data_IF_288854213382
#
_entry.id   IF_288854213382
#
_cell.length_a   1.000
_cell.length_b   1.000
_cell.length_c   1.000
_cell.angle_alpha   90.00
_cell.angle_beta   90.00
_cell.angle_gamma   90.00
#
_symmetry.space_group_name_H-M   'P 1'
#
loop_
_entity.id
_entity.type
_entity.pdbx_description
1 polymer ?
#
# COMPACT_ATOMS: atom_id res chain seq x y z
N UNK A 1 -22.05 6.12 0.01
CA UNK A 1 -22.17 4.81 -1.02
C UNK A 1 -21.77 4.00 -0.50
N UNK A 2 -22.60 2.45 -1.05
CA UNK A 2 -22.27 0.78 -0.57
C UNK A 2 -21.39 0.56 -0.99
N UNK A 3 -20.11 0.05 -0.51
CA UNK A 3 -18.52 -0.81 -1.04
C UNK A 3 -19.25 -1.85 -2.36
N UNK A 4 -18.33 -2.17 -3.10
CA UNK A 4 -18.66 -3.09 -3.98
C UNK A 4 -17.47 -3.52 -4.25
N UNK A 5 -16.93 -4.43 -3.67
CA UNK A 5 -15.59 -5.31 -3.61
C UNK A 5 -15.26 -5.50 -5.04
N UNK A 6 -14.25 -5.24 -5.30
CA UNK A 6 -12.97 -5.72 -6.88
C UNK A 6 -12.86 -6.68 -6.31
N UNK A 7 -12.60 -8.15 -7.63
CA UNK A 7 -12.16 -9.14 -7.38
C UNK A 7 -10.95 -9.52 -8.25
N UNK A 8 -10.73 -8.15 -8.72
CA UNK A 8 -9.57 -8.40 -10.01
C UNK A 8 -7.83 -8.31 -9.24
N UNK A 9 -6.70 -9.40 -9.21
CA UNK A 9 -5.57 -8.91 -9.95
C UNK A 9 -5.15 -8.31 -11.06
N UNK A 10 -4.73 -7.17 -11.31
CA UNK A 10 -3.96 -6.78 -12.63
C UNK A 10 -3.32 -8.07 -13.03
N UNK A 11 -3.55 -9.04 -13.67
CA UNK A 11 -3.49 -10.31 -14.49
C UNK A 11 -2.87 -9.86 -15.76
N UNK A 12 -3.64 -9.01 -16.47
CA UNK A 12 -3.71 -9.08 -18.14
C UNK A 12 -2.45 -8.54 -18.47
N UNK A 13 -1.32 -8.76 -18.94
CA UNK A 13 -0.05 -7.75 -19.36
C UNK A 13 -0.58 -6.56 -20.18
N UNK A 14 -1.00 -6.51 -20.98
CA UNK A 14 -2.18 -4.82 -21.22
C UNK A 14 -2.54 -3.72 -20.34
N UNK A 15 -2.76 -4.60 -19.43
CA UNK A 15 -3.89 -4.06 -18.15
C UNK A 15 -2.14 -3.42 -17.36
N UNK A 16 -1.66 -4.41 -16.61
CA UNK A 16 -0.11 -3.80 -16.11
C UNK A 16 0.76 -2.70 -16.52
N UNK A 17 0.64 -2.90 -18.38
CA UNK A 17 1.43 -1.90 -19.00
C UNK A 17 0.72 -0.80 -19.28
N UNK A 18 -0.91 -0.66 -19.04
CA UNK A 18 -1.48 0.64 -19.14
C UNK A 18 -1.15 1.48 -18.23
N UNK A 19 -1.45 0.84 -16.64
CA UNK A 19 -1.00 1.17 -15.50
C UNK A 19 0.64 1.51 -15.13
N UNK A 20 0.92 1.05 -15.62
CA UNK A 20 2.65 1.41 -15.83
C UNK A 20 3.17 2.69 -16.08
N UNK A 21 2.48 2.39 -17.23
CA UNK A 21 2.27 3.90 -18.47
C UNK A 21 1.91 5.30 -17.69
N UNK A 22 0.73 5.55 -16.82
CA UNK A 22 0.06 5.93 -16.08
C UNK A 22 0.26 6.83 -15.65
N UNK A 23 0.07 8.12 -14.96
CA UNK A 23 0.95 9.11 -14.05
C UNK A 23 0.77 9.17 -12.63
N UNK A 24 0.78 8.17 -11.53
CA UNK A 24 0.45 8.13 -10.78
C UNK A 24 1.79 8.98 -9.83
N UNK A 25 2.28 9.79 -10.02
CA UNK A 25 3.49 10.84 -9.80
C UNK A 25 2.96 11.73 -8.38
N UNK A 26 1.95 12.12 -8.07
CA UNK A 26 1.08 12.95 -7.51
C UNK A 26 0.92 12.00 -6.42
N UNK A 27 0.41 10.91 -6.68
CA UNK A 27 -0.33 10.08 -5.28
C UNK A 27 1.16 8.92 -4.65
N UNK A 28 1.96 9.18 -5.62
CA UNK A 28 3.16 8.13 -4.93
C UNK A 28 4.08 9.25 -4.29
N UNK A 29 4.39 10.40 -4.49
CA UNK A 29 4.85 11.36 -3.71
C UNK A 29 3.95 11.71 -1.93
N UNK A 30 3.25 11.48 -2.37
CA UNK A 30 2.23 11.68 -1.28
C UNK A 30 2.84 10.98 -0.08
N UNK A 31 2.51 9.64 -0.84
CA UNK A 31 3.06 8.28 -0.22
C UNK A 31 4.16 8.67 0.81
N UNK A 32 5.18 8.75 -0.31
CA UNK A 32 6.79 8.78 -0.18
C UNK A 32 7.15 9.85 0.82
N UNK A 33 6.83 10.85 0.96
CA UNK A 33 6.71 11.96 1.29
C UNK A 33 5.94 11.94 3.09
N UNK A 34 5.11 10.96 3.20
CA UNK A 34 4.23 10.65 4.62
C UNK A 34 4.96 9.94 4.97
N UNK A 35 5.47 8.84 4.63
CA UNK A 35 6.88 7.53 4.83
C UNK A 35 7.80 8.50 5.45
N UNK A 36 8.55 9.23 5.05
CA UNK A 36 9.76 9.94 5.46
C UNK A 36 9.89 10.74 6.66
N UNK A 37 8.68 11.35 6.75
CA UNK A 37 7.81 11.96 8.02
C UNK A 37 7.78 11.23 8.83
N UNK A 38 7.37 10.05 9.09
CA UNK A 38 6.74 9.12 9.96
C UNK A 38 7.72 8.54 10.25
N UNK A 39 8.50 8.11 9.22
CA UNK A 39 9.75 7.22 9.86
C UNK A 39 11.43 7.58 9.45
N UNK A 40 12.44 6.95 10.34
CA UNK A 40 13.85 7.05 9.88
C UNK A 40 14.14 6.01 9.13
N UNK A 41 14.45 6.77 8.11
CA UNK A 41 15.36 5.67 7.25
C UNK A 41 16.94 5.26 6.87
N UNK A 42 17.66 4.60 7.16
CA UNK A 42 18.98 4.65 7.20
C UNK A 42 19.35 2.82 6.01
N UNK A 43 20.77 2.72 6.18
CA UNK A 43 21.22 1.72 5.19
C UNK A 43 21.25 0.19 6.37
N UNK A 44 20.64 0.60 6.95
CA UNK A 44 20.31 -0.78 8.21
C UNK A 44 18.60 -1.10 7.55
N UNK A 45 17.63 0.07 7.53
CA UNK A 45 16.50 -0.42 7.47
C UNK A 45 15.83 -1.36 6.59
N UNK A 46 14.72 -2.18 6.69
CA UNK A 46 14.15 -3.10 6.24
C UNK A 46 12.67 -3.32 5.76
N UNK A 47 12.63 -2.80 4.88
CA UNK A 47 11.26 -2.47 3.93
C UNK A 47 10.53 -3.68 4.01
N UNK A 48 9.34 -3.54 3.83
CA UNK A 48 8.45 -4.80 3.12
C UNK A 48 7.36 -3.83 2.64
N UNK A 49 7.29 -3.92 0.97
CA UNK A 49 5.95 -3.35 0.37
C UNK A 49 5.41 -4.24 -0.24
N UNK A 50 4.66 -4.38 0.18
CA UNK A 50 2.77 -5.40 0.13
C UNK A 50 2.11 -4.55 -1.12
N UNK A 51 1.82 -5.44 -2.32
CA UNK A 51 0.81 -5.22 -3.41
C UNK A 51 1.92 -4.10 -3.68
N UNK A 52 3.05 -4.49 -3.89
CA UNK A 52 4.52 -3.31 -4.58
C UNK A 52 3.94 -3.36 -5.90
N UNK A 53 2.94 -3.57 -7.28
CA UNK A 53 2.92 -3.59 -8.48
C UNK A 53 4.17 -2.99 -9.11
N UNK A 54 3.99 -2.38 -10.15
CA UNK A 54 5.61 -2.11 -10.78
C UNK A 54 6.48 -1.40 -10.17
N UNK A 55 6.32 -1.08 -8.92
CA UNK A 55 7.61 -0.84 -8.41
C UNK A 55 8.22 1.06 -8.36
N UNK A 56 7.10 1.17 -8.12
CA UNK A 56 7.55 2.93 -8.44
C UNK A 56 7.65 3.77 -7.12
N UNK A 57 7.04 3.02 -6.08
CA UNK A 57 7.49 3.65 -4.72
C UNK A 57 8.73 3.22 -3.83
N UNK A 58 8.87 1.67 -4.40
CA UNK A 58 9.96 0.78 -3.93
C UNK A 58 11.46 2.02 -4.38
N UNK A 59 11.31 2.36 -5.88
CA UNK A 59 12.20 2.54 -6.56
C UNK A 59 12.79 4.19 -6.13
N UNK A 60 11.70 5.20 -5.46
CA UNK A 60 11.34 6.14 -5.14
C UNK A 60 12.24 6.30 -3.73
N UNK A 61 11.88 5.65 -3.31
CA UNK A 61 12.64 5.63 -1.76
C UNK A 61 14.26 5.10 -1.96
N UNK A 62 14.36 3.97 -2.55
CA UNK A 62 16.01 4.02 -3.00
C UNK A 62 16.63 5.40 -3.80
N UNK A 63 15.73 5.88 -4.64
CA UNK A 63 16.78 7.06 -4.75
C UNK A 63 16.57 7.91 -4.07
N UNK A 64 16.22 8.36 -3.01
CA UNK A 64 16.23 9.20 -1.41
C UNK A 64 17.35 8.84 -0.59
N UNK A 65 17.31 7.45 -0.06
CA UNK A 65 17.78 6.43 0.89
C UNK A 65 18.05 5.45 0.49
N UNK A 66 19.30 4.76 1.35
CA UNK A 66 19.98 3.56 0.71
C UNK A 66 18.91 3.11 1.98
N UNK A 67 18.23 1.63 1.74
CA UNK A 67 17.93 0.40 2.64
C UNK A 67 17.84 -1.07 2.09
N UNK A 68 17.07 -1.72 2.36
CA UNK A 68 17.05 -2.78 2.03
C UNK A 68 15.67 -3.47 1.97
N UNK A 69 14.94 -3.15 0.47
CA UNK A 69 13.51 -3.41 0.25
C UNK A 69 13.12 -5.26 0.06
N UNK A 70 11.94 -5.46 0.84
CA UNK A 70 11.71 -6.41 0.38
C UNK A 70 10.24 -6.40 -0.54
N UNK A 71 9.93 -6.53 -1.73
CA UNK A 71 8.88 -6.08 -2.54
C UNK A 71 7.75 -7.28 -2.99
N UNK A 72 6.72 -7.36 -2.62
CA UNK A 72 5.84 -8.59 -3.06
C UNK A 72 4.33 -7.89 -4.11
N UNK A 73 4.48 -8.76 -4.63
CA UNK A 73 2.90 -8.33 -5.47
C UNK A 73 2.19 -10.20 -6.23
N UNK A 74 1.05 -10.41 -6.45
CA UNK A 74 0.65 -11.44 -6.69
C UNK A 74 0.68 -11.67 -8.18
N UNK A 75 0.65 -10.16 -8.82
CA UNK A 75 0.94 -10.60 -9.99
C UNK A 75 1.90 -10.20 -10.79
N UNK A 76 2.07 -10.93 -11.35
CA UNK A 76 3.33 -11.74 -12.43
C UNK A 76 3.75 -10.71 -13.28
N UNK A 77 2.43 -10.18 -14.06
CA UNK A 77 2.46 -9.07 -15.14
C UNK A 77 2.64 -7.86 -14.41
N UNK A 78 2.48 -7.31 -13.21
CA UNK A 78 3.18 -6.01 -12.92
C UNK A 78 4.34 -6.64 -12.30
N UNK A 79 5.21 -7.34 -11.91
CA UNK A 79 6.34 -7.60 -11.69
C UNK A 79 7.38 -7.42 -12.63
N UNK A 80 6.61 -8.06 -13.73
CA UNK A 80 7.75 -8.00 -15.21
C UNK A 80 7.80 -6.48 -15.57
N UNK A 81 6.95 -5.57 -15.32
CA UNK A 81 7.29 -4.20 -15.46
C UNK A 81 8.24 -3.20 -14.78
N UNK A 82 7.90 -3.80 -12.89
CA UNK A 82 8.61 -3.91 -12.03
C UNK A 82 10.59 -3.94 -12.48
N UNK A 83 10.34 -5.24 -12.68
CA UNK A 83 11.98 -5.98 -13.11
C UNK A 83 12.56 -5.12 -13.94
N UNK A 84 11.75 -4.86 -15.06
CA UNK A 84 12.04 -3.26 -16.44
C UNK A 84 12.34 -2.21 -15.76
N UNK A 85 11.58 -1.43 -14.93
CA UNK A 85 12.36 -0.42 -14.19
C UNK A 85 13.33 -0.50 -13.42
N UNK A 86 13.45 -1.60 -12.31
CA UNK A 86 14.32 -2.03 -11.72
C UNK A 86 15.70 -2.11 -12.49
N UNK A 87 15.93 -2.70 -13.61
CA UNK A 87 17.16 -2.52 -14.51
C UNK A 87 17.27 -1.32 -15.30
N UNK A 88 16.43 -0.55 -15.63
CA UNK A 88 16.82 0.81 -16.20
C UNK A 88 17.16 1.68 -15.18
N UNK A 89 16.43 2.13 -13.96
CA UNK A 89 17.39 2.36 -12.95
C UNK A 89 18.54 2.26 -12.06
N UNK A 90 19.11 0.75 -12.87
CA UNK A 90 20.34 0.51 -11.93
C UNK A 90 19.78 -0.02 -10.40
N UNK A 91 18.78 -0.36 -9.63
CA UNK A 91 18.19 -0.08 -8.51
C UNK A 91 18.97 -1.88 -7.89
N UNK A 92 19.67 -1.72 -6.83
CA UNK A 92 20.27 -2.88 -6.86
C UNK A 92 19.81 -3.50 -5.27
N UNK A 93 19.50 -2.86 -4.34
CA UNK A 93 19.20 -3.53 -2.63
C UNK A 93 17.10 -3.72 -2.90
N UNK A 94 17.09 -4.12 -3.28
CA UNK A 94 15.83 -4.82 -3.22
C UNK A 94 15.38 -6.36 -3.99
N UNK A 95 14.84 -7.11 -3.38
CA UNK A 95 14.30 -8.55 -3.52
C UNK A 95 12.45 -8.15 -4.28
N UNK A 96 12.15 -8.79 -5.13
CA UNK A 96 11.32 -8.48 -5.74
C UNK A 96 10.68 -10.13 -5.71
N UNK A 97 9.68 -10.16 -5.63
CA UNK A 97 8.67 -11.82 -5.11
C UNK A 97 7.26 -11.87 -5.68
N UNK A 98 6.92 -13.03 -6.61
CA UNK A 98 5.62 -13.25 -6.73
C UNK A 98 5.14 -14.30 -5.59
N UNK A 99 4.48 -13.04 -4.66
CA UNK A 99 3.69 -13.56 -3.41
C UNK A 99 2.47 -12.98 -3.13
N UNK A 100 1.49 -13.85 -2.18
CA UNK A 100 1.05 -13.08 -0.91
C UNK A 100 1.14 -12.61 -0.43
N UNK A 101 0.41 -12.25 0.75
CA UNK A 101 0.89 -11.40 1.94
C UNK A 101 1.19 -12.50 3.22
N UNK A 102 0.14 -13.67 2.94
CA UNK A 102 0.18 -14.99 4.09
C UNK A 102 0.82 -15.95 3.09
N UNK A 103 1.82 -15.89 2.50
CA UNK A 103 2.58 -16.86 1.87
C UNK A 103 3.64 -17.28 2.84
N UNK A 104 3.99 -18.52 2.93
CA UNK A 104 5.00 -19.24 3.69
C UNK A 104 6.32 -18.74 3.14
N UNK A 105 6.49 -18.27 2.37
CA UNK A 105 8.09 -17.38 1.91
C UNK A 105 8.45 -16.03 2.98
N UNK A 106 7.50 -15.20 3.79
CA UNK A 106 6.97 -14.67 4.42
C UNK A 106 7.34 -14.82 6.62
N UNK A 107 6.97 -16.06 6.56
CA UNK A 107 7.16 -17.02 7.97
C UNK A 107 8.22 -16.40 8.45
N UNK A 108 8.44 -15.92 9.93
CA UNK A 108 9.54 -15.71 10.68
C UNK A 108 10.38 -14.11 10.24
N UNK A 109 9.94 -13.54 9.01
CA UNK A 109 10.74 -12.42 8.52
C UNK A 109 10.28 -11.59 9.40
N UNK A 110 11.17 -10.31 9.69
CA UNK A 110 10.58 -9.08 10.65
C UNK A 110 11.04 -8.02 9.85
N UNK A 111 10.42 -6.48 9.51
CA UNK A 111 10.79 -5.42 8.90
C UNK A 111 10.26 -4.16 9.85
N UNK A 112 11.14 -3.32 10.02
CA UNK A 112 11.38 -2.28 10.64
C UNK A 112 9.90 -1.14 9.98
N UNK A 113 9.85 -1.23 8.81
CA UNK A 113 8.84 -0.72 8.00
C UNK A 113 7.71 -1.65 7.15
N UNK A 114 6.61 -1.92 7.38
CA UNK A 114 5.69 -2.45 6.46
C UNK A 114 4.87 -1.79 5.69
N UNK A 115 4.71 -1.50 4.48
CA UNK A 115 4.19 -0.78 3.33
C UNK A 115 3.59 -1.28 2.63
N UNK A 116 2.02 -0.62 2.71
CA UNK A 116 0.90 -0.73 0.93
C UNK A 116 0.62 0.34 0.71
N UNK A 117 0.23 -0.03 -0.61
CA UNK A 117 -0.12 1.29 -1.44
C UNK A 117 -1.57 0.79 -2.62
N UNK A 118 -2.50 1.46 -2.72
CA UNK A 118 -3.38 1.24 -3.33
C UNK A 118 -3.65 -0.60 -3.42
N UNK A 119 -3.38 -0.79 -2.31
CA UNK A 119 -4.05 -2.42 -2.15
C UNK A 119 -5.18 -2.67 -1.21
N UNK A 120 -5.51 -2.28 -0.51
CA UNK A 120 -6.39 -2.54 0.33
C UNK A 120 -8.03 -2.87 -0.13
N UNK A 121 -7.88 -1.55 -0.73
CA UNK A 121 -9.52 -1.88 -1.48
C UNK A 121 -9.73 -3.10 -2.28
N UNK A 122 -8.66 -4.01 -2.68
CA UNK A 122 -9.06 -5.19 -3.16
C UNK A 122 -8.84 -6.50 -2.25
N UNK A 123 -8.70 -5.86 -0.86
CA UNK A 123 -9.04 -6.97 -0.16
C UNK A 123 -10.36 -7.29 0.49
N UNK A 124 -10.55 -8.51 0.66
CA UNK A 124 -11.85 -9.31 1.10
C UNK A 124 -11.67 -9.53 2.93
N UNK A 125 -11.10 -9.79 3.32
CA UNK A 125 -10.77 -10.15 4.84
C UNK A 125 -9.22 -9.27 4.82
N UNK A 126 -9.98 -8.15 5.46
CA UNK A 126 -9.44 -6.78 6.05
C UNK A 126 -8.84 -7.40 7.45
N UNK A 127 -9.46 -7.84 8.18
CA UNK A 127 -9.15 -8.83 9.73
C UNK A 127 -7.59 -9.37 9.24
N UNK A 128 -7.33 -10.22 8.58
CA UNK A 128 -6.71 -10.84 8.51
C UNK A 128 -5.54 -10.13 7.86
N UNK A 129 -5.81 -9.14 6.78
CA UNK A 129 -5.25 -8.52 6.44
C UNK A 129 -3.96 -7.84 7.46
N UNK A 130 -4.53 -7.15 8.25
CA UNK A 130 -4.02 -6.34 9.22
C UNK A 130 -3.12 -7.16 10.49
N UNK A 131 -3.99 -8.59 10.72
CA UNK A 131 -2.77 -9.15 11.38
C UNK A 131 -1.66 -9.68 10.56
N UNK A 132 -1.59 -9.92 9.19
CA UNK A 132 -0.04 -10.35 8.81
C UNK A 132 0.22 -9.10 8.47
N UNK A 133 0.19 -8.08 8.41
CA UNK A 133 1.13 -6.48 8.18
C UNK A 133 1.89 -6.63 9.58
N UNK A 134 0.47 -6.66 10.56
CA UNK A 134 1.46 -6.65 12.53
C UNK A 134 2.32 -7.93 12.79
N UNK A 135 2.02 -9.48 12.14
CA UNK A 135 3.32 -10.23 11.84
C UNK A 135 4.63 -9.92 11.40
N UNK A 136 4.65 -9.31 10.44
CA UNK A 136 5.40 -9.61 9.77
C UNK A 136 6.76 -7.82 10.14
N UNK A 137 5.60 -7.25 11.08
CA UNK A 137 6.80 -6.04 11.70
C UNK A 137 7.48 -6.12 13.06
N UNK A 138 8.39 -5.57 12.98
CA UNK A 138 9.31 -5.43 14.37
C UNK A 138 8.45 -4.92 15.29
N UNK A 139 8.60 -5.25 16.31
CA UNK A 139 8.45 -4.81 17.79
C UNK A 139 8.43 -3.01 17.96
N UNK A 140 9.47 -2.53 17.36
CA UNK A 140 10.00 -1.06 17.40
C UNK A 140 9.44 -0.84 15.64
N UNK A 141 8.74 -1.43 15.24
CA UNK A 141 8.01 -1.36 13.41
C UNK A 141 7.56 -0.09 13.36
N UNK A 142 7.33 -0.08 11.82
CA UNK A 142 6.04 0.79 11.97
C UNK A 142 4.89 0.67 10.42
N UNK A 143 3.68 0.11 10.79
CA UNK A 143 2.90 -0.19 9.45
C UNK A 143 2.46 1.24 8.75
N UNK A 144 2.77 1.32 7.36
CA UNK A 144 1.86 2.34 6.81
C UNK A 144 0.95 2.07 5.41
N UNK A 145 -0.19 2.50 5.19
CA UNK A 145 -1.21 2.05 4.70
C UNK A 145 -1.24 2.94 3.48
N UNK A 146 -1.76 3.35 2.77
CA UNK A 146 -2.35 4.36 1.83
C UNK A 146 -3.49 3.79 0.80
N UNK A 147 -4.44 4.52 0.40
CA UNK A 147 -5.53 4.14 -0.11
C UNK A 147 -6.51 4.97 -0.65
N UNK A 148 -7.17 4.41 -1.47
CA UNK A 148 -8.52 5.65 -1.90
C UNK A 148 -9.83 5.14 -0.94
N UNK A 149 -9.91 6.64 -1.05
CA UNK A 149 -11.27 6.68 0.04
C UNK A 149 -12.23 6.72 -0.95
N UNK A 150 -13.29 5.88 -0.56
CA UNK A 150 -14.72 5.38 -0.91
C UNK A 150 -15.46 6.89 -1.04
N UNK A 151 -15.98 7.68 -2.07
CA UNK A 151 -16.71 8.73 -1.90
C UNK A 151 -18.10 8.45 -1.22
N UNK A 152 -18.66 9.31 -0.92
CA UNK A 152 -19.97 9.90 -0.03
C UNK A 152 -21.18 9.35 -0.93
N UNK A 153 -21.17 10.22 -2.24
CA UNK A 153 -22.09 9.59 -3.04
C UNK A 153 -21.78 9.52 -4.67
N UNK A 154 -22.79 9.35 -5.50
CA UNK A 154 -22.58 8.97 -6.93
C UNK A 154 -21.94 10.44 -7.46
N UNK A 155 -22.76 11.71 -7.19
CA UNK A 155 -22.17 12.54 -7.67
C UNK A 155 -20.32 13.03 -7.25
N UNK A 156 -20.07 12.58 -6.26
CA UNK A 156 -18.66 13.23 -5.50
C UNK A 156 -17.66 11.54 -6.61
N UNK A 157 -18.42 10.58 -6.90
CA UNK A 157 -17.73 9.85 -7.48
C UNK A 157 -17.71 10.34 -9.48
N UNK A 158 -18.47 10.55 -9.64
CA UNK A 158 -18.59 10.51 -10.93
C UNK A 158 -17.64 12.71 -10.93
N UNK A 159 -17.27 13.10 -9.97
CA UNK A 159 -16.75 14.49 -10.03
C UNK A 159 -15.04 13.95 -10.19
N UNK A 160 -14.96 12.84 -9.27
CA UNK A 160 -13.32 12.47 -9.15
C UNK A 160 -13.14 11.83 -10.41
N UNK A 161 -13.67 11.13 -11.11
CA UNK A 161 -13.88 10.30 -12.45
C UNK A 161 -13.30 11.39 -13.51
N UNK A 162 -13.88 12.60 -13.47
CA UNK A 162 -13.87 13.70 -14.60
C UNK A 162 -12.67 14.03 -14.36
N UNK A 163 -12.18 14.59 -12.66
CA UNK A 163 -10.78 15.34 -12.46
C UNK A 163 -9.51 14.06 -12.98
N UNK A 164 -9.56 13.04 -12.65
CA UNK A 164 -8.37 11.83 -12.29
C UNK A 164 -8.54 10.65 -13.63
N UNK A 165 -9.64 10.51 -14.02
CA UNK A 165 -9.84 9.31 -14.95
C UNK A 165 -8.85 9.26 -16.22
N UNK A 166 -8.74 10.49 -16.53
CA UNK A 166 -7.76 10.52 -18.01
C UNK A 166 -8.62 10.45 -19.00
N UNK A 167 -7.94 9.57 -20.26
CA UNK A 167 -8.26 8.92 -21.50
C UNK A 167 -8.36 8.16 -21.39
N UNK A 168 -7.88 7.18 -20.84
CA UNK A 168 -8.23 5.45 -21.05
C UNK A 168 -9.03 5.07 -20.39
N UNK A 169 -10.01 4.35 -21.33
CA UNK A 169 -11.40 3.87 -20.87
C UNK A 169 -11.04 2.78 -19.90
N UNK A 170 -10.22 2.32 -20.03
CA UNK A 170 -9.79 0.76 -19.45
C UNK A 170 -9.22 1.12 -18.06
N UNK A 171 -8.30 2.37 -17.81
CA UNK A 171 -7.99 2.81 -16.55
C UNK A 171 -8.81 3.78 -15.38
N UNK A 172 -9.92 4.08 -16.81
CA UNK A 172 -10.85 5.25 -15.84
C UNK A 172 -12.07 3.93 -15.16
N UNK A 173 -12.16 3.09 -16.17
CA UNK A 173 -12.96 1.99 -15.82
C UNK A 173 -12.53 1.17 -14.01
N UNK A 174 -11.39 0.66 -14.23
CA UNK A 174 -10.73 0.37 -13.25
C UNK A 174 -10.43 0.83 -12.04
N UNK A 175 -10.42 2.52 -12.10
CA UNK A 175 -10.62 4.02 -11.25
C UNK A 175 -11.71 3.80 -10.12
N UNK A 176 -12.91 3.61 -11.53
CA UNK A 176 -14.07 3.69 -11.10
C UNK A 176 -14.79 2.29 -10.17
N UNK A 177 -14.09 1.21 -10.24
CA UNK A 177 -14.11 0.12 -9.39
C UNK A 177 -13.20 -0.06 -8.65
N UNK A 178 -12.24 0.66 -8.11
CA UNK A 178 -11.21 0.54 -7.43
C UNK A 178 -11.94 1.59 -6.33
N UNK A 179 -12.77 2.94 -6.45
CA UNK A 179 -12.84 4.06 -5.88
C UNK A 179 -14.62 3.56 -5.38
N UNK A 180 -15.34 2.55 -5.52
CA UNK A 180 -15.97 1.92 -5.27
C UNK A 180 -15.71 0.80 -4.41
N UNK A 181 -14.77 0.44 -4.71
CA UNK A 181 -14.24 -1.01 -3.68
C UNK A 181 -13.24 -0.29 -2.19
N UNK A 182 -13.29 0.84 -2.62
CA UNK A 182 -12.42 1.66 -1.65
C UNK A 182 -13.13 1.65 0.13
N UNK A 183 -12.92 1.49 1.24
CA UNK A 183 -12.79 1.13 2.18
C UNK A 183 -13.28 3.52 2.78
N UNK A 184 -14.26 3.22 3.73
CA UNK A 184 -13.80 4.68 4.43
C UNK A 184 -13.50 5.18 5.46
N UNK A 185 -12.47 6.00 6.10
CA UNK A 185 -11.87 6.30 7.25
C UNK A 185 -12.38 5.50 8.25
N UNK A 186 -13.91 5.68 8.63
CA UNK A 186 -14.57 5.12 9.52
C UNK A 186 -14.54 3.80 9.39
N UNK A 187 -14.59 3.32 8.27
CA UNK A 187 -14.71 1.77 8.05
C UNK A 187 -13.29 1.46 8.96
N UNK A 188 -11.90 1.68 8.22
CA UNK A 188 -10.45 1.73 8.82
C UNK A 188 -10.77 1.66 10.26
N UNK A 189 -11.06 2.81 10.86
CA UNK A 189 -10.85 3.25 11.97
C UNK A 189 -11.58 2.26 13.27
N UNK A 190 -12.70 1.58 12.67
CA UNK A 190 -13.48 0.75 13.31
C UNK A 190 -12.79 -0.40 13.58
N UNK A 191 -12.02 -0.87 12.27
CA UNK A 191 -11.39 -2.00 12.57
C UNK A 191 -10.15 -2.16 13.13
N UNK A 192 -9.16 -1.03 12.99
CA UNK A 192 -8.09 -1.00 14.10
C UNK A 192 -8.50 -0.83 15.11
N UNK A 193 -9.35 -0.54 15.61
CA UNK A 193 -9.86 -0.41 16.93
C UNK A 193 -10.35 -1.58 17.53
N UNK A 194 -10.57 -2.70 16.59
CA UNK A 194 -11.25 -4.25 17.26
C UNK A 194 -9.31 -4.69 17.75
N UNK A 195 -7.79 -4.50 17.07
CA UNK A 195 -6.75 -5.02 17.61
C UNK A 195 -6.08 -4.53 18.63
N UNK A 196 -5.74 -5.55 19.67
CA UNK A 196 -5.12 -4.93 20.45
C UNK A 196 -3.84 -4.45 20.49
N UNK A 197 -3.26 -3.84 21.41
CA UNK A 197 -1.86 -3.64 21.62
C UNK A 197 -1.28 -2.95 20.17
N UNK A 198 -2.03 -2.14 19.75
CA UNK A 198 -1.50 -1.15 18.84
C UNK A 198 -1.91 0.54 19.33
N UNK A 199 -1.36 1.46 18.22
CA UNK A 199 -1.75 2.39 18.47
C UNK A 199 -1.42 2.91 16.78
N UNK A 200 -2.49 3.96 16.19
CA UNK A 200 -2.78 4.24 14.89
C UNK A 200 -3.17 5.91 14.74
N UNK A 201 -2.70 6.25 13.51
CA UNK A 201 -3.09 7.51 12.91
C UNK A 201 -3.80 7.14 11.67
N UNK A 202 -4.81 7.64 11.47
CA UNK A 202 -5.14 7.99 10.38
C UNK A 202 -5.89 9.42 9.77
N UNK A 203 -5.73 9.66 8.15
CA UNK A 203 -6.17 11.04 7.98
C UNK A 203 -6.47 11.08 6.49
N UNK A 204 -6.67 12.02 6.20
CA UNK A 204 -7.30 12.02 4.57
C UNK A 204 -5.60 13.21 4.19
N UNK A 205 -5.49 12.80 3.13
CA UNK A 205 -3.96 13.23 2.43
C UNK A 205 -4.36 13.69 1.27
N UNK A 206 -5.53 13.64 0.47
CA UNK A 206 -5.78 14.12 -0.64
C UNK A 206 -7.44 13.96 -0.40
N UNK A 207 -8.20 14.44 -2.03
CA UNK A 207 -9.33 14.28 -1.92
C UNK A 207 -9.73 12.96 -1.79
N UNK A 208 -9.12 12.02 -2.60
CA UNK A 208 -9.53 10.88 -2.17
C UNK A 208 -8.79 9.54 -1.75
N UNK A 209 -7.90 10.12 -1.09
CA UNK A 209 -6.93 9.16 -0.25
C UNK A 209 -6.94 9.36 1.53
N UNK A 210 -6.53 8.42 2.05
CA UNK A 210 -6.03 8.16 3.21
C UNK A 210 -5.19 7.31 3.64
N UNK A 211 -4.54 7.77 4.68
CA UNK A 211 -2.97 7.56 4.81
C UNK A 211 -3.25 7.29 6.56
N UNK A 212 -2.56 5.66 6.49
CA UNK A 212 -2.91 4.81 7.94
C UNK A 212 -1.30 5.13 8.29
N UNK A 213 -1.09 5.03 9.81
CA UNK A 213 0.48 4.73 10.39
C UNK A 213 -0.28 3.80 11.01
N UNK A 214 0.78 2.69 11.78
CA UNK A 214 0.21 2.29 13.10
C UNK A 214 1.65 1.63 13.27
N UNK A 215 1.56 1.32 15.09
CA UNK A 215 2.58 0.88 15.93
C UNK A 215 2.31 -0.09 16.64
N UNK A 216 2.68 -0.60 17.15
CA UNK A 216 2.70 -1.91 17.63
C UNK A 216 3.66 -1.19 19.21
N UNK A 217 2.54 -1.34 20.34
CA UNK A 217 2.58 -1.43 21.51
C UNK A 217 3.58 -2.34 22.20
N UNK A 218 4.30 -2.01 22.86
CA UNK A 218 5.52 -2.74 23.59
C UNK A 218 4.74 -3.45 25.27
N UNK A 219 4.65 -4.22 25.42
CA UNK A 219 4.34 -4.91 26.41
C UNK A 219 4.82 -4.39 28.42
N UNK A 220 6.23 -3.91 27.97
CA UNK A 220 6.94 -3.21 28.68
C UNK A 220 6.55 -2.41 29.90
N UNK A 221 5.17 -2.19 29.23
CA UNK A 221 4.64 -0.62 30.26
C UNK A 221 3.86 -1.39 31.45
N UNK A 222 3.48 -2.39 31.27
CA UNK A 222 2.42 -2.55 32.64
C UNK A 222 3.25 -3.49 33.59
N UNK A 223 4.56 -3.53 33.78
CA UNK A 223 5.21 -4.58 34.63
C UNK A 223 5.82 -3.39 36.01
N UNK A 224 5.42 -2.37 36.18
CA UNK A 224 5.51 -1.65 37.38
C UNK A 224 4.39 -1.16 37.54
N UNK A 225 4.16 -1.94 38.58
CA UNK A 225 3.35 -1.59 40.30
C UNK A 225 2.77 -3.00 40.66
#
# INVERSE_FOLDING_TARGET
MRRIPESELMESTEQARAYSCADFRESNNIFVNNLFRVSKINDKTKILDIGCGDGEIPIQILKRKNCDITAVDGSEAMLDEFYKKVKNNNIRNIKIMNSLIDDELLVGSKFDIVMSNSLVHHIKDIKSFWKNLIRLTDNNGIILCMDLQRPDDESSLINLLQIYGGNNLTLKKDFENSLRAAYTIDEIKSQLNEINKISFTIKPVSDRHFFVSIRLKDDTIFKTK
#
